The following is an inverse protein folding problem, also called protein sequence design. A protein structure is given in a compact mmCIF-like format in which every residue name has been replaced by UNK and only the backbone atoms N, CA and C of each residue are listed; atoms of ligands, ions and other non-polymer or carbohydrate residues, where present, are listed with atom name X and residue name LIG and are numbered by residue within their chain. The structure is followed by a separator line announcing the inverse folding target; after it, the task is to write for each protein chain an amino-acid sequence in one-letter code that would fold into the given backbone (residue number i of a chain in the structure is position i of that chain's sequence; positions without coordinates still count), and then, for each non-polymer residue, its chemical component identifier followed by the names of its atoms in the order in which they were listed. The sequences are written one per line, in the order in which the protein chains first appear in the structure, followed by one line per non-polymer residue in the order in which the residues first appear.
data_IF_850652638470
#
_entry.id   IF_850652638470
#
_cell.length_a   1.000
_cell.length_b   1.000
_cell.length_c   1.000
_cell.angle_alpha   90.00
_cell.angle_beta   90.00
_cell.angle_gamma   90.00
#
_symmetry.space_group_name_H-M   'P 1'
#
loop_
_entity.id
_entity.type
_entity.pdbx_description
1 polymer ?
#
# COMPACT_ATOMS: atom_id res chain seq x y z
N UNK A 1 -10.03 -25.94 -13.62
CA UNK A 1 -9.02 -24.95 -13.41
C UNK A 1 -8.53 -23.55 -13.95
N UNK A 2 -9.41 -23.00 -14.25
CA UNK A 2 -8.85 -21.57 -14.86
C UNK A 2 -7.39 -21.11 -15.53
N UNK A 3 -7.01 -21.06 -16.65
CA UNK A 3 -5.49 -20.36 -16.90
C UNK A 3 -5.42 -19.01 -16.06
N UNK A 4 -5.22 -18.75 -15.11
CA UNK A 4 -5.01 -17.39 -14.54
C UNK A 4 -3.41 -17.10 -15.28
N UNK A 5 -3.89 -16.39 -16.76
CA UNK A 5 -3.12 -15.72 -17.64
C UNK A 5 -2.14 -14.58 -16.77
N UNK A 6 -0.59 -14.99 -16.38
CA UNK A 6 -0.12 -13.57 -15.72
C UNK A 6 0.02 -12.47 -16.45
N UNK A 7 -0.85 -11.76 -16.65
CA UNK A 7 -0.99 -10.05 -17.36
C UNK A 7 -0.13 -9.34 -16.64
N UNK A 8 0.32 -8.42 -17.63
CA UNK A 8 0.46 -7.36 -16.59
C UNK A 8 0.01 -6.09 -16.29
N UNK A 9 -0.11 -4.64 -14.94
CA UNK A 9 -1.12 -3.92 -14.86
C UNK A 9 -1.52 -3.40 -16.41
N UNK A 10 -0.22 -3.36 -17.02
CA UNK A 10 -0.33 -2.52 -18.68
C UNK A 10 -1.14 -3.11 -19.72
N UNK A 11 -1.31 -4.87 -19.47
CA UNK A 11 -2.15 -5.17 -20.55
C UNK A 11 -3.12 -5.52 -19.94
N UNK A 12 -3.71 -5.22 -19.00
CA UNK A 12 -5.41 -5.71 -18.06
C UNK A 12 -6.11 -4.24 -18.30
N UNK A 13 -5.07 -2.92 -18.13
CA UNK A 13 -5.39 -2.08 -18.64
C UNK A 13 -6.11 -1.48 -19.92
N UNK A 14 -5.37 -1.93 -20.87
CA UNK A 14 -5.44 -1.71 -22.46
C UNK A 14 -6.39 -2.83 -22.90
N UNK A 15 -6.61 -3.81 -22.06
CA UNK A 15 -8.58 -4.40 -22.96
C UNK A 15 -8.83 -4.87 -22.03
N UNK A 16 -9.43 -4.32 -20.48
CA UNK A 16 -10.30 -4.38 -19.78
C UNK A 16 -11.36 -5.49 -20.10
N UNK A 17 -12.03 -5.14 -21.42
CA UNK A 17 -13.10 -6.21 -21.92
C UNK A 17 -12.72 -7.55 -21.46
N UNK A 18 -11.16 -8.13 -21.61
CA UNK A 18 -10.94 -9.45 -21.81
C UNK A 18 -10.54 -9.54 -19.78
N UNK A 19 -10.61 -8.65 -18.81
CA UNK A 19 -10.14 -8.88 -17.69
C UNK A 19 -11.34 -9.54 -16.89
N UNK A 20 -11.80 -11.06 -16.49
CA UNK A 20 -12.72 -10.99 -16.06
C UNK A 20 -13.21 -10.91 -14.64
N UNK A 21 -13.91 -10.85 -13.83
CA UNK A 21 -14.53 -11.03 -12.59
C UNK A 21 -13.48 -11.66 -11.80
N UNK A 22 -13.52 -13.22 -12.13
CA UNK A 22 -11.95 -13.93 -11.67
C UNK A 22 -11.17 -13.33 -11.56
N UNK A 23 -10.49 -12.82 -12.70
CA UNK A 23 -9.43 -11.96 -12.99
C UNK A 23 -9.15 -11.00 -11.65
N UNK A 24 -10.04 -10.13 -11.54
CA UNK A 24 -10.05 -8.82 -10.76
C UNK A 24 -10.32 -9.52 -9.47
N UNK A 25 -11.02 -10.45 -9.15
CA UNK A 25 -11.24 -11.20 -7.97
C UNK A 25 -9.38 -11.23 -6.73
N UNK A 26 -9.19 -12.04 -7.88
CA UNK A 26 -7.99 -13.10 -7.44
C UNK A 26 -6.42 -11.69 -7.55
N UNK A 27 -6.74 -10.60 -8.53
CA UNK A 27 -5.96 -9.48 -8.28
C UNK A 27 -5.96 -8.83 -6.95
N UNK A 28 -7.11 -8.57 -6.28
CA UNK A 28 -7.78 -7.88 -5.23
C UNK A 28 -7.13 -8.88 -4.00
N UNK A 29 -7.94 -10.13 -3.94
CA UNK A 29 -7.01 -10.85 -2.88
C UNK A 29 -5.20 -10.76 -2.57
N UNK A 30 -4.52 -10.81 -4.04
CA UNK A 30 -3.10 -10.85 -4.20
C UNK A 30 -2.50 -9.32 -3.59
N UNK A 31 -3.28 -8.27 -4.26
CA UNK A 31 -3.04 -7.33 -3.32
C UNK A 31 -3.34 -7.20 -1.99
N UNK A 32 -4.34 -7.49 -1.46
CA UNK A 32 -4.85 -7.64 -0.18
C UNK A 32 -3.49 -7.72 0.70
N UNK A 33 -3.17 -9.44 -0.21
CA UNK A 33 -1.65 -9.83 0.90
C UNK A 33 -0.62 -9.27 0.58
N UNK A 34 -0.18 -8.71 -0.32
CA UNK A 34 1.03 -7.78 -0.52
C UNK A 34 0.99 -6.48 0.27
N UNK A 35 -0.04 -6.16 0.58
CA UNK A 35 -0.13 -4.88 1.82
C UNK A 35 0.12 -5.16 2.75
N UNK A 36 -0.86 -6.32 3.02
CA UNK A 36 -0.26 -6.48 4.53
C UNK A 36 0.80 -7.29 5.17
N UNK A 37 1.21 -7.80 4.06
CA UNK A 37 3.07 -8.42 4.01
C UNK A 37 4.34 -6.76 4.71
N UNK A 38 3.79 -6.33 3.57
CA UNK A 38 4.36 -4.53 3.62
C UNK A 38 4.03 -4.38 5.36
N UNK A 39 2.68 -4.24 5.44
CA UNK A 39 2.41 -3.64 7.30
C UNK A 39 3.34 -5.28 8.20
N UNK A 40 3.28 -6.22 7.86
CA UNK A 40 3.88 -6.95 8.87
C UNK A 40 5.28 -6.43 9.00
N UNK A 41 6.15 -6.34 8.15
CA UNK A 41 7.45 -6.03 7.93
C UNK A 41 7.47 -4.91 8.41
N UNK A 42 6.96 -3.92 8.51
CA UNK A 42 6.94 -2.23 8.96
C UNK A 42 6.66 -2.60 10.63
N UNK A 43 5.62 -3.57 11.07
CA UNK A 43 5.84 -3.29 12.44
C UNK A 43 6.51 -4.38 13.05
N UNK A 44 7.34 -5.10 12.34
CA UNK A 44 8.21 -6.28 12.56
C UNK A 44 9.81 -5.01 12.97
N UNK A 45 9.51 -3.90 12.32
CA UNK A 45 10.71 -3.16 12.38
C UNK A 45 10.94 -2.07 13.19
N UNK A 46 9.57 -1.73 13.94
CA UNK A 46 9.07 -0.97 14.78
C UNK A 46 8.46 -1.47 15.75
N UNK A 47 8.92 -3.22 16.40
CA UNK A 47 8.57 -3.82 17.36
C UNK A 47 10.12 -3.40 18.68
N UNK A 48 9.62 -3.07 19.60
CA UNK A 48 10.26 -2.71 21.29
C UNK A 48 10.34 -1.37 20.96
N UNK A 49 10.45 -0.43 20.07
CA UNK A 49 10.16 0.84 20.06
C UNK A 49 8.78 1.82 20.82
N UNK A 50 7.44 0.93 21.04
CA UNK A 50 6.19 1.56 22.19
C UNK A 50 5.64 2.40 21.07
N UNK A 51 6.00 2.04 20.29
CA UNK A 51 4.75 2.13 19.03
C UNK A 51 2.95 1.05 19.17
N UNK A 52 2.36 1.53 19.01
CA UNK A 52 0.91 1.26 18.89
C UNK A 52 0.45 0.70 17.69
N UNK A 53 0.01 -0.24 17.07
CA UNK A 53 -0.22 -0.11 15.89
C UNK A 53 -2.46 -0.41 15.69
N UNK A 54 -2.90 0.32 14.67
CA UNK A 54 -4.22 0.03 14.40
C UNK A 54 -3.93 -0.24 12.75
N UNK A 55 -5.30 -1.38 13.01
CA UNK A 55 -5.20 -1.98 11.58
C UNK A 55 -7.00 -1.88 11.38
N UNK A 56 -7.95 -1.59 12.03
CA UNK A 56 -9.21 -1.68 12.48
C UNK A 56 -9.79 -1.20 11.43
N UNK A 57 -9.11 0.14 10.72
CA UNK A 57 -9.62 0.73 9.64
C UNK A 57 -9.68 -0.21 8.51
N UNK A 58 -10.77 0.02 7.53
CA UNK A 58 -10.80 -0.79 6.15
C UNK A 58 -11.09 -0.11 4.60
N UNK A 59 -10.72 -0.45 3.79
CA UNK A 59 -10.35 -0.06 2.56
C UNK A 59 -10.74 -0.97 1.43
N UNK A 60 -11.91 -0.35 0.25
CA UNK A 60 -12.47 -1.15 -0.43
C UNK A 60 -12.02 -0.03 -1.51
N UNK A 61 -11.32 -0.75 -2.90
CA UNK A 61 -11.41 0.32 -4.29
C UNK A 61 -12.76 0.33 -5.03
N UNK A 62 -12.72 1.49 -5.70
CA UNK A 62 -13.61 1.80 -6.56
C UNK A 62 -13.01 1.71 -8.17
N UNK A 63 -11.90 1.31 -8.49
CA UNK A 63 -11.51 1.11 -9.43
C UNK A 63 -12.22 1.02 -10.76
N UNK A 64 -11.76 1.49 -11.73
CA UNK A 64 -12.59 0.91 -13.20
C UNK A 64 -12.80 -0.48 -13.22
N UNK A 65 -11.64 -0.82 -13.70
CA UNK A 65 -11.72 -2.53 -13.78
C UNK A 65 -12.91 -3.13 -12.96
N UNK A 66 -13.02 -2.67 -11.52
CA UNK A 66 -13.40 -3.55 -10.51
C UNK A 66 -15.03 -3.19 -10.82
N UNK A 67 -15.24 -1.98 -10.96
CA UNK A 67 -17.05 -1.52 -11.92
C UNK A 67 -17.41 -2.15 -12.78
N UNK A 68 -16.45 -2.63 -13.74
CA UNK A 68 -16.46 -3.16 -15.11
C UNK A 68 -16.42 -4.50 -15.08
N UNK A 69 -15.94 -4.99 -14.39
CA UNK A 69 -16.17 -6.52 -13.77
C UNK A 69 -17.51 -6.89 -13.37
N UNK A 70 -18.13 -5.72 -12.79
CA UNK A 70 -19.39 -5.96 -11.61
C UNK A 70 -19.05 -6.67 -10.43
N UNK A 71 -17.69 -6.36 -9.63
CA UNK A 71 -17.66 -6.95 -8.72
C UNK A 71 -18.16 -5.99 -7.19
N UNK A 72 -18.67 -6.21 -6.41
CA UNK A 72 -19.55 -5.21 -5.55
C UNK A 72 -19.02 -5.14 -4.52
N UNK A 73 -18.73 -4.02 -3.83
CA UNK A 73 -17.35 -3.69 -2.43
C UNK A 73 -18.14 -5.14 -0.97
N UNK A 74 -18.95 -5.81 -1.35
CA UNK A 74 -19.11 -6.56 0.01
C UNK A 74 -17.94 -8.02 -0.67
N UNK A 75 -17.97 -8.41 -1.82
CA UNK A 75 -17.13 -9.40 -2.65
C UNK A 75 -15.70 -9.13 -2.20
N UNK A 76 -15.40 -7.49 -2.38
CA UNK A 76 -14.02 -7.29 -2.43
C UNK A 76 -13.62 -7.74 -1.09
N UNK A 77 -12.07 -7.77 -1.38
CA UNK A 77 -11.06 -8.26 -0.05
C UNK A 77 -11.26 -6.71 0.54
N UNK A 78 -11.50 -6.68 2.04
CA UNK A 78 -10.97 -5.68 2.54
C UNK A 78 -9.32 -5.39 3.01
N UNK A 79 -8.72 -4.63 2.63
CA UNK A 79 -7.69 -4.35 2.90
C UNK A 79 -7.66 -3.16 3.94
N UNK A 80 -6.83 -3.79 4.92
CA UNK A 80 -6.12 -2.95 6.52
C UNK A 80 -5.95 -1.25 6.07
N UNK A 81 -6.27 -0.66 6.56
CA UNK A 81 -5.50 1.20 6.89
C UNK A 81 -4.85 0.74 7.98
N UNK A 82 -3.04 0.96 8.06
CA UNK A 82 -2.72 0.87 8.70
C UNK A 82 -2.24 2.26 9.65
N UNK A 83 -2.61 2.07 11.00
CA UNK A 83 -1.84 3.57 11.41
C UNK A 83 -1.51 3.34 12.78
N UNK A 84 0.03 3.58 12.71
CA UNK A 84 0.96 4.07 13.70
C UNK A 84 1.15 5.15 14.81
N UNK A 85 0.87 4.48 16.04
CA UNK A 85 0.65 5.77 17.35
C UNK A 85 1.79 5.70 18.24
N UNK A 86 1.93 6.56 18.78
CA UNK A 86 3.38 6.88 19.70
C UNK A 86 2.53 6.57 20.91
N UNK A 87 3.65 6.37 22.12
CA UNK A 87 3.69 6.04 23.34
C UNK A 87 2.44 7.08 24.06
N UNK A 88 2.81 8.10 23.18
CA UNK A 88 1.97 9.61 23.41
C UNK A 88 0.61 9.64 23.23
N UNK A 89 -0.31 8.27 23.03
CA UNK A 89 -1.43 8.27 21.55
C UNK A 89 -1.48 9.35 20.78
N UNK A 90 -0.34 10.17 20.49
CA UNK A 90 -0.18 11.07 19.34
C UNK A 90 0.17 9.96 17.73
N UNK A 91 -0.66 10.23 16.70
CA UNK A 91 0.00 9.48 15.05
C UNK A 91 0.93 9.68 15.02
N UNK A 92 2.28 8.70 14.13
CA UNK A 92 3.03 9.06 13.81
C UNK A 92 2.93 8.50 12.24
N UNK A 93 2.11 8.15 12.11
CA UNK A 93 1.90 7.32 10.56
C UNK A 93 1.07 6.76 10.27
N UNK A 94 0.18 7.15 9.13
CA UNK A 94 -1.05 6.32 8.31
C UNK A 94 -0.56 5.82 6.75
N UNK A 95 -1.08 4.44 6.92
CA UNK A 95 -1.04 3.89 4.99
C UNK A 95 -2.41 3.75 4.54
N UNK A 96 -2.51 4.28 3.63
CA UNK A 96 -3.69 4.18 3.00
C UNK A 96 -3.40 3.38 1.86
N UNK A 97 -4.02 1.98 1.42
CA UNK A 97 -4.14 1.55 0.26
C UNK A 97 -5.14 2.33 -0.55
N UNK A 98 -4.31 2.28 -2.05
CA UNK A 98 -5.28 2.88 -3.04
C UNK A 98 -5.88 2.03 -3.94
N UNK A 99 -5.25 0.85 -4.73
CA UNK A 99 -5.93 0.47 -5.54
C UNK A 99 -4.78 -1.25 -6.32
N UNK A 100 -4.15 -1.82 -6.65
CA UNK A 100 -3.47 -2.29 -7.32
C UNK A 100 -3.20 -2.48 -8.87
N UNK A 101 -4.00 -1.53 -9.54
CA UNK A 101 -4.10 -1.20 -11.14
C UNK A 101 -3.17 0.06 -11.30
N UNK A 102 -1.65 0.46 -11.05
CA UNK A 102 -1.50 1.33 -11.34
C UNK A 102 -0.35 1.39 -12.84
N UNK A 103 -0.21 1.99 -13.57
CA UNK A 103 0.15 2.04 -14.70
C UNK A 103 1.72 2.27 -14.56
N UNK A 104 2.62 1.12 -15.01
CA UNK A 104 4.03 0.42 -14.48
C UNK A 104 4.02 0.39 -13.01
N UNK A 105 3.67 -0.24 -12.65
CA UNK A 105 3.35 -0.74 -11.36
C UNK A 105 2.47 -1.93 -10.82
N UNK A 106 2.59 -2.36 -9.48
CA UNK A 106 1.79 -3.34 -8.99
C UNK A 106 0.67 -3.00 -7.71
N UNK A 107 0.75 -1.83 -7.51
CA UNK A 107 -0.08 -1.36 -6.49
C UNK A 107 0.58 -0.21 -6.03
N UNK A 108 -0.48 0.69 -5.46
CA UNK A 108 0.06 1.89 -4.30
C UNK A 108 -0.67 2.10 -3.57
N UNK A 109 0.47 2.13 -2.11
CA UNK A 109 0.10 2.73 -0.55
C UNK A 109 0.23 4.26 -0.82
N UNK A 110 -0.65 4.98 -0.02
CA UNK A 110 -0.36 6.48 0.41
C UNK A 110 0.19 6.15 2.10
N UNK A 111 1.25 7.00 2.12
CA UNK A 111 2.14 7.07 3.15
C UNK A 111 1.63 8.45 3.90
N UNK A 112 1.29 8.75 4.75
CA UNK A 112 1.65 10.17 5.69
C UNK A 112 1.64 9.79 7.33
N UNK A 113 3.56 10.86 6.91
CA UNK A 113 4.07 11.16 8.60
C UNK A 113 3.39 12.37 8.85
N UNK A 114 3.63 11.96 9.89
CA UNK A 114 3.43 13.01 11.05
C UNK A 114 4.32 12.69 12.29
N UNK A 115 5.21 13.45 11.76
CA UNK A 115 7.08 13.81 13.07
C UNK A 115 6.24 14.32 14.13
N UNK A 116 6.97 13.97 15.31
CA UNK A 116 6.47 14.72 16.57
C UNK A 116 6.61 15.98 16.57
N UNK A 117 7.90 16.97 15.93
CA UNK A 117 7.86 18.12 15.62
C UNK A 117 7.79 18.10 13.84
N UNK A 118 7.75 19.32 13.54
CA UNK A 118 7.50 19.94 12.10
C UNK A 118 6.25 19.91 11.57
N UNK A 119 6.44 19.58 9.94
CA UNK A 119 5.30 19.56 9.41
C UNK A 119 5.15 18.14 8.49
N UNK A 120 3.70 17.68 8.42
CA UNK A 120 3.31 16.24 7.83
C UNK A 120 3.78 16.18 6.78
N UNK A 121 4.26 14.92 6.34
CA UNK A 121 5.25 14.72 4.59
C UNK A 121 4.44 13.86 4.11
N UNK A 122 4.23 13.48 3.08
CA UNK A 122 3.42 12.48 1.71
C UNK A 122 4.52 11.97 1.19
N UNK A 123 3.75 10.28 1.00
CA UNK A 123 4.54 9.95 0.12
C UNK A 123 3.53 8.74 -0.38
N UNK A 124 4.07 8.79 -1.82
CA UNK A 124 3.37 7.53 -2.43
C UNK A 124 4.81 6.36 -2.03
N UNK A 125 3.88 5.27 -2.01
CA UNK A 125 4.46 3.71 -2.14
C UNK A 125 4.12 3.33 -3.60
N UNK A 126 4.82 2.70 -4.16
CA UNK A 126 4.40 1.73 -5.22
C UNK A 126 5.16 0.60 -5.46
N UNK A 127 4.61 -0.74 -5.51
CA UNK A 127 4.93 -1.94 -6.34
C UNK A 127 5.46 -2.03 -7.34
N UNK A 128 7.08 -2.30 -7.53
CA UNK A 128 7.71 -2.51 -8.92
C UNK A 128 7.59 -3.39 -9.24
N UNK A 129 7.20 -4.48 -8.81
CA UNK A 129 7.11 -5.71 -8.86
C UNK A 129 6.09 -6.17 -9.83
N UNK A 130 6.46 -7.35 -10.31
CA UNK A 130 5.62 -8.38 -11.29
C UNK A 130 4.30 -8.65 -10.77
N UNK A 131 3.50 -8.89 -11.13
CA UNK A 131 1.71 -9.57 -10.44
C UNK A 131 2.02 -11.08 -9.93
N UNK A 132 1.95 -11.21 -8.88
CA UNK A 132 2.20 -12.60 -8.31
C UNK A 132 3.82 -13.01 -8.13
N UNK A 133 4.70 -11.63 -7.88
CA UNK A 133 6.44 -11.90 -7.91
C UNK A 133 6.38 -11.34 -6.06
N UNK A 134 7.63 -11.13 -6.07
CA UNK A 134 7.74 -10.65 -4.26
C UNK A 134 7.53 -9.73 -4.76
N UNK A 135 7.17 -8.78 -3.30
CA UNK A 135 6.94 -7.19 -4.08
C UNK A 135 8.11 -6.56 -3.77
N UNK A 136 8.22 -5.11 -4.21
CA UNK A 136 9.44 -4.26 -4.30
C UNK A 136 8.71 -3.00 -4.38
N UNK A 137 8.99 -2.45 -3.34
CA UNK A 137 8.17 -1.58 -2.93
C UNK A 137 9.33 -0.34 -2.89
N UNK A 138 8.90 0.74 -3.86
CA UNK A 138 9.49 2.36 -3.83
C UNK A 138 8.66 3.51 -3.05
N UNK A 139 9.30 3.99 -2.12
CA UNK A 139 8.74 5.67 -1.61
C UNK A 139 9.14 6.45 -2.66
N UNK A 140 8.36 7.69 -3.11
CA UNK A 140 8.06 8.62 -3.73
C UNK A 140 7.82 9.91 -2.62
N UNK A 141 8.69 11.06 -2.65
CA UNK A 141 7.39 12.14 -2.11
C UNK A 141 6.34 12.45 -2.98
N UNK A 142 5.45 12.86 -2.18
CA UNK A 142 4.07 13.72 -3.05
C UNK A 142 4.66 15.28 -3.45
N UNK A 143 5.05 15.16 -4.79
CA UNK A 143 5.36 16.77 -5.16
C UNK A 143 6.77 16.48 -6.15
N UNK A 144 7.71 15.48 -5.89
CA UNK A 144 8.88 15.02 -6.59
C UNK A 144 8.93 13.71 -7.01
N UNK A 145 8.01 12.89 -7.55
CA UNK A 145 7.88 11.52 -8.45
C UNK A 145 8.85 11.05 -8.83
N UNK A 146 10.26 11.93 -9.27
CA UNK A 146 11.07 11.31 -9.56
C UNK A 146 12.27 11.44 -8.63
N UNK A 147 12.31 11.39 -7.67
CA UNK A 147 13.11 11.21 -6.38
C UNK A 147 12.60 10.16 -5.63
N UNK A 148 13.34 8.57 -6.49
CA UNK A 148 12.46 7.12 -6.14
C UNK A 148 13.82 6.38 -5.24
N UNK A 149 13.49 6.23 -3.79
CA UNK A 149 14.19 5.28 -3.06
C UNK A 149 13.67 3.56 -2.53
N UNK A 150 13.83 2.68 -2.69
CA UNK A 150 13.76 1.59 -1.66
C UNK A 150 12.98 2.15 -0.76
N UNK A 151 11.81 1.36 -0.21
CA UNK A 151 11.31 1.27 0.94
C UNK A 151 11.84 0.86 2.16
N UNK A 152 12.53 1.15 2.81
CA UNK A 152 13.06 0.71 3.84
C UNK A 152 11.94 0.72 5.26
N UNK A 153 11.58 -0.37 5.92
CA UNK A 153 10.83 0.41 7.02
C UNK A 153 11.75 1.02 8.56
N UNK A 154 13.06 0.90 8.26
CA UNK A 154 14.32 1.09 9.44
C UNK A 154 14.12 2.73 9.32
N UNK A 155 14.16 3.32 7.72
CA UNK A 155 14.13 4.60 7.63
C UNK A 155 12.78 4.94 7.70
N UNK A 156 11.69 4.26 7.85
CA UNK A 156 10.47 5.19 8.65
C UNK A 156 10.72 5.52 9.98
N UNK A 157 10.95 4.12 10.77
CA UNK A 157 11.94 4.54 12.47
C UNK A 157 12.35 6.14 12.00
N UNK A 158 13.45 6.35 11.55
CA UNK A 158 14.38 7.38 11.54
C UNK A 158 13.34 9.01 11.34
N UNK A 159 12.45 8.73 10.42
CA UNK A 159 11.13 9.85 10.62
C UNK A 159 10.36 10.20 11.38
N UNK A 160 9.84 8.86 12.08
CA UNK A 160 9.21 9.21 13.22
C UNK A 160 9.44 9.42 14.44
N UNK A 161 10.66 9.22 14.30
CA UNK A 161 11.26 9.56 15.70
C UNK A 161 12.04 10.94 16.00
N UNK A 162 12.29 11.58 14.91
CA UNK A 162 13.14 13.20 14.14
C UNK A 162 12.47 14.37 15.47
N UNK A 163 12.89 13.95 16.60
CA UNK A 163 12.89 15.08 17.49
C UNK A 163 13.44 14.07 18.81
N UNK A 164 14.59 14.62 18.82
CA UNK A 164 15.53 14.66 20.34
C UNK A 164 16.70 15.39 19.72
N UNK A 165 17.22 15.79 18.95
CA UNK A 165 18.38 17.13 18.53
C UNK A 165 18.33 18.32 18.29
N UNK A 166 17.27 19.31 19.26
CA UNK A 166 17.63 20.98 19.77
C UNK A 166 17.14 21.34 20.95
#
# INVERSE_FOLDING_TARGET
MSNLTRRSTSEELADPKTVTREDVLSRLTEWRQRVHELYDDIEQALQGHGFQFDREGKHTTSEGLVQAAGVTPEEQPKIDILRIVRPDGTNAANFFPRGPWVIGANGQVDLRLSPSAGRSHAFTLMDQSGPFSNPFWIRMPVGSPFEREPFDPAWLLSKIDEQRSR
#
